data_IF_056432870675
#
_entry.id   IF_056432870675
#
_cell.length_a   1.000
_cell.length_b   1.000
_cell.length_c   1.000
_cell.angle_alpha   90.00
_cell.angle_beta   90.00
_cell.angle_gamma   90.00
#
_symmetry.space_group_name_H-M   'P 1'
#
loop_
_entity.id
_entity.type
_entity.pdbx_description
1 polymer ?
#
# COMPACT_ATOMS: atom_id res chain seq x y z
N UNK A 1 -0.08 2.69 3.06
CA UNK A 1 -1.27 3.39 3.25
C UNK A 1 -1.49 3.74 4.52
N UNK A 2 -1.28 3.48 5.47
CA UNK A 2 -1.34 3.71 6.63
C UNK A 2 -1.46 5.25 6.76
N UNK A 3 -0.16 5.77 6.69
CA UNK A 3 -0.39 7.53 6.15
C UNK A 3 -1.35 8.24 5.33
N UNK A 4 -1.35 7.07 4.18
CA UNK A 4 -2.85 7.98 3.54
C UNK A 4 -4.21 8.34 4.39
N UNK A 5 -4.78 9.85 4.41
CA UNK A 5 -5.26 10.63 4.59
C UNK A 5 -6.78 10.77 3.75
N UNK A 6 -7.47 9.55 3.76
CA UNK A 6 -8.88 9.32 2.98
C UNK A 6 -9.74 11.31 3.05
N UNK A 7 -9.67 11.59 4.09
CA UNK A 7 -10.53 13.37 3.87
C UNK A 7 -9.98 14.30 2.84
N UNK A 8 -8.56 13.97 2.43
CA UNK A 8 -8.02 14.93 1.25
C UNK A 8 -7.99 14.53 0.16
N UNK A 9 -8.75 13.70 -0.26
CA UNK A 9 -8.70 12.41 -1.26
C UNK A 9 -10.08 13.09 -1.93
N UNK A 10 -9.84 14.27 -3.34
CA UNK A 10 -10.74 15.12 -3.65
C UNK A 10 -12.35 14.24 -3.90
N UNK A 11 -12.34 12.66 -4.47
CA UNK A 11 -13.65 12.02 -4.23
C UNK A 11 -14.61 11.81 -3.16
N UNK A 12 -13.24 12.34 -1.64
CA UNK A 12 -14.13 11.74 -0.62
C UNK A 12 -15.64 12.85 -0.40
N UNK A 13 -14.93 13.68 -1.70
CA UNK A 13 -16.73 15.03 -1.08
C UNK A 13 -17.95 14.33 -1.70
N UNK A 14 -17.38 13.63 -2.50
CA UNK A 14 -18.46 13.01 -3.15
C UNK A 14 -19.46 11.91 -2.63
N UNK A 15 -18.85 11.03 -1.38
CA UNK A 15 -19.46 10.22 -0.26
C UNK A 15 -20.71 11.11 0.05
N UNK A 16 -21.45 10.28 0.48
CA UNK A 16 -22.58 10.39 1.25
C UNK A 16 -22.37 10.38 2.67
N UNK A 17 -23.26 11.18 3.25
CA UNK A 17 -23.34 11.90 4.50
C UNK A 17 -23.28 10.91 5.63
N UNK A 18 -23.55 9.62 5.60
CA UNK A 18 -23.54 8.13 6.21
C UNK A 18 -22.29 7.93 6.44
N UNK A 19 -21.65 7.50 4.83
CA UNK A 19 -19.82 7.25 4.46
C UNK A 19 -19.31 7.93 5.12
N UNK A 20 -19.67 9.49 5.15
CA UNK A 20 -18.53 10.48 5.58
C UNK A 20 -18.35 10.28 7.12
N UNK A 21 -19.92 9.61 7.92
CA UNK A 21 -19.84 9.90 9.30
C UNK A 21 -19.40 8.75 10.14
N UNK A 22 -19.35 7.59 9.37
CA UNK A 22 -18.98 5.80 9.60
C UNK A 22 -16.81 6.66 10.05
N UNK A 23 -16.73 7.13 8.30
CA UNK A 23 -15.39 7.39 8.59
C UNK A 23 -14.99 8.03 9.28
N UNK A 24 -15.58 9.17 10.18
CA UNK A 24 -15.36 10.20 11.08
C UNK A 24 -15.19 9.34 12.69
N UNK A 25 -15.97 8.65 12.52
CA UNK A 25 -16.57 7.86 13.76
C UNK A 25 -15.02 6.61 14.08
N UNK A 26 -14.87 6.03 13.33
CA UNK A 26 -13.98 4.67 13.01
C UNK A 26 -12.38 5.73 13.44
N UNK A 27 -12.41 6.95 12.56
CA UNK A 27 -11.02 7.47 12.59
C UNK A 27 -10.94 8.33 14.21
N UNK A 28 -11.82 8.33 15.07
CA UNK A 28 -12.27 9.07 16.44
C UNK A 28 -11.94 7.75 17.28
N UNK A 29 -12.22 6.87 16.95
CA UNK A 29 -12.08 5.32 17.45
C UNK A 29 -10.80 4.62 17.39
N UNK A 30 -9.70 5.32 16.39
CA UNK A 30 -8.53 4.65 16.27
C UNK A 30 -7.63 5.81 16.96
N UNK A 31 -7.82 6.85 16.74
CA UNK A 31 -7.40 7.65 17.73
C UNK A 31 -7.32 8.06 19.48
N UNK A 32 -8.22 7.27 19.73
CA UNK A 32 -8.47 7.44 21.05
C UNK A 32 -7.66 6.74 22.27
N UNK A 33 -6.84 5.63 21.73
CA UNK A 33 -5.61 5.22 22.10
C UNK A 33 -4.44 5.60 22.24
N UNK A 34 -3.85 6.78 22.95
CA UNK A 34 -2.57 7.48 22.82
C UNK A 34 -1.38 7.23 23.11
N UNK A 35 -1.37 6.22 23.79
CA UNK A 35 -0.29 5.06 24.45
C UNK A 35 0.65 4.42 23.56
N UNK A 36 0.18 3.54 22.53
CA UNK A 36 0.64 3.39 21.56
C UNK A 36 0.17 3.36 20.00
N UNK A 37 0.35 3.26 19.05
CA UNK A 37 0.08 3.44 17.60
C UNK A 37 0.29 1.84 17.62
N UNK A 38 -1.22 1.39 17.44
CA UNK A 38 -1.77 0.24 16.48
C UNK A 38 -2.09 0.50 15.49
N UNK A 39 -1.48 -0.13 14.25
CA UNK A 39 -1.36 0.18 13.12
C UNK A 39 -2.64 -0.68 12.39
N UNK A 40 -3.33 -2.13 12.78
CA UNK A 40 -4.02 -3.06 12.23
C UNK A 40 -5.11 -2.16 12.59
N UNK A 41 -5.05 -1.32 13.61
CA UNK A 41 -6.24 -1.01 14.18
C UNK A 41 -6.88 0.78 13.68
N UNK A 42 -6.08 1.15 12.77
CA UNK A 42 -5.84 2.54 11.87
C UNK A 42 -5.86 1.87 10.71
N UNK A 43 -5.51 1.08 10.74
CA UNK A 43 -5.59 0.58 8.99
C UNK A 43 -7.33 -0.09 8.83
N UNK A 44 -7.83 -0.71 9.40
CA UNK A 44 -8.84 -1.20 9.71
C UNK A 44 -10.32 -0.15 9.68
N UNK A 45 -10.00 1.02 10.35
CA UNK A 45 -10.39 2.36 10.65
C UNK A 45 -10.54 3.04 9.47
N UNK A 46 -9.76 3.02 8.51
CA UNK A 46 -9.56 3.94 7.06
C UNK A 46 -9.86 2.59 6.33
N UNK A 47 -9.76 1.56 6.10
CA UNK A 47 -10.47 0.62 4.66
C UNK A 47 -11.53 0.64 3.90
N UNK A 48 -12.15 0.86 5.02
CA UNK A 48 -13.95 0.69 4.60
C UNK A 48 -14.04 2.22 4.07
N UNK A 49 -13.68 3.31 4.31
CA UNK A 49 -13.62 4.34 3.70
C UNK A 49 -13.12 4.82 2.55
N UNK A 50 -12.08 4.13 2.23
CA UNK A 50 -10.99 3.99 1.09
C UNK A 50 -11.37 3.48 0.18
N UNK A 51 -12.26 2.04 0.46
CA UNK A 51 -12.48 0.96 -0.47
C UNK A 51 -13.98 2.24 -1.35
N UNK A 52 -14.88 2.93 -0.06
CA UNK A 52 -15.87 3.48 -1.02
C UNK A 52 -15.88 4.73 -1.65
N UNK A 53 -14.63 5.26 -1.21
CA UNK A 53 -14.32 6.40 -2.08
C UNK A 53 -13.65 5.89 -3.73
N UNK A 54 -12.73 4.53 -3.22
CA UNK A 54 -12.02 4.07 -4.60
C UNK A 54 -13.96 3.66 -5.72
N UNK A 55 -14.46 3.17 -5.05
CA UNK A 55 -15.72 2.41 -5.61
C UNK A 55 -16.70 3.45 -6.10
N UNK A 56 -16.16 4.55 -6.12
CA UNK A 56 -17.02 5.92 -7.09
C UNK A 56 -16.00 5.89 -8.43
N UNK A 57 -15.18 5.87 -8.23
CA UNK A 57 -14.60 5.55 -9.47
C UNK A 57 -13.44 7.11 -9.78
N UNK A 58 -12.81 7.14 -10.50
CA UNK A 58 -12.11 8.58 -11.16
C UNK A 58 -12.52 9.08 -12.55
N UNK A 59 -12.17 10.60 -12.96
CA UNK A 59 -13.06 10.91 -14.26
C UNK A 59 -12.07 11.90 -14.45
N UNK A 60 -12.52 12.32 -15.55
CA UNK A 60 -11.48 13.29 -16.26
C UNK A 60 -9.93 13.41 -16.40
N UNK A 61 -9.51 14.40 -15.49
CA UNK A 61 -8.06 14.40 -15.65
C UNK A 61 -7.60 13.46 -14.44
N UNK A 62 -8.24 13.45 -13.27
CA UNK A 62 -8.12 12.22 -12.40
C UNK A 62 -7.73 11.06 -12.87
N UNK A 63 -8.95 10.30 -13.71
CA UNK A 63 -8.49 9.13 -14.14
C UNK A 63 -7.42 8.93 -15.07
N UNK A 64 -6.97 9.91 -16.20
CA UNK A 64 -5.82 10.32 -16.86
C UNK A 64 -4.10 10.23 -15.89
N UNK A 65 -4.59 10.90 -14.81
CA UNK A 65 -3.53 11.17 -13.85
C UNK A 65 -3.03 9.64 -13.33
N UNK A 66 -3.93 8.70 -13.07
CA UNK A 66 -3.98 7.67 -12.10
C UNK A 66 -3.41 6.30 -13.49
N UNK A 67 -3.87 6.54 -14.58
CA UNK A 67 -3.74 5.90 -15.97
C UNK A 67 -1.95 6.26 -16.19
N UNK A 68 -1.68 7.42 -16.43
CA UNK A 68 -0.05 7.40 -16.11
C UNK A 68 0.54 7.28 -15.20
N UNK A 69 0.18 7.45 -13.90
CA UNK A 69 1.32 6.69 -12.85
C UNK A 69 0.56 5.20 -13.03
N UNK A 70 0.14 4.36 -13.40
CA UNK A 70 0.39 2.94 -13.90
C UNK A 70 1.07 2.74 -14.97
N UNK A 71 1.26 3.31 -15.74
CA UNK A 71 2.00 3.05 -17.19
C UNK A 71 3.63 3.74 -16.61
N UNK A 72 3.29 4.33 -15.90
CA UNK A 72 5.25 5.11 -15.54
C UNK A 72 5.65 4.23 -14.29
N UNK A 73 4.95 3.32 -13.60
CA UNK A 73 5.25 2.44 -12.25
C UNK A 73 5.36 0.60 -12.75
N UNK A 74 4.67 1.03 -14.12
CA UNK A 74 4.57 -0.81 -14.37
C UNK A 74 4.69 -1.80 -14.08
N UNK A 75 5.00 -2.64 -14.27
CA UNK A 75 5.05 -4.01 -13.39
C UNK A 75 5.22 -4.55 -12.15
N UNK A 76 6.08 -3.26 -11.72
CA UNK A 76 6.06 -3.54 -10.41
C UNK A 76 5.38 -2.91 -9.32
N UNK A 77 4.64 -1.97 -9.90
CA UNK A 77 3.03 -1.82 -9.01
C UNK A 77 2.01 -2.96 -9.29
N UNK A 78 1.92 -3.52 -10.46
CA UNK A 78 1.20 -4.52 -10.25
C UNK A 78 1.29 -5.78 -9.60
N UNK A 79 2.55 -6.27 -9.40
CA UNK A 79 3.28 -7.31 -8.73
C UNK A 79 2.97 -6.57 -7.13
N UNK A 80 3.06 -5.77 -6.54
CA UNK A 80 3.03 -5.02 -5.27
C UNK A 80 1.29 -5.46 -5.05
N UNK A 81 0.53 -4.56 -6.01
CA UNK A 81 -0.94 -4.72 -6.17
C UNK A 81 -1.53 -6.29 -5.52
N UNK A 82 -0.89 -7.19 -6.23
CA UNK A 82 -1.12 -8.63 -6.34
C UNK A 82 -0.70 -9.21 -5.30
N UNK A 83 0.54 -9.09 -4.85
CA UNK A 83 0.47 -9.64 -3.73
C UNK A 83 -0.24 -8.73 -2.07
N UNK A 84 -0.46 -7.67 -2.55
CA UNK A 84 -1.63 -7.18 -1.36
C UNK A 84 -2.58 -7.77 -1.19
N UNK A 85 -3.34 -7.95 -2.42
CA UNK A 85 -4.46 -8.89 -2.45
C UNK A 85 -4.51 -10.52 -2.21
N UNK A 86 -3.07 -10.99 -2.45
CA UNK A 86 -2.97 -12.15 -2.09
C UNK A 86 -2.85 -12.34 -0.69
N UNK A 87 -2.32 -11.51 0.14
CA UNK A 87 -2.32 -11.58 1.61
C UNK A 87 -3.82 -11.18 2.38
N UNK A 88 -4.21 -10.80 1.86
CA UNK A 88 -5.58 -10.81 2.48
C UNK A 88 -6.33 -12.07 2.13
N UNK A 89 -6.09 -13.02 1.28
CA UNK A 89 -6.36 -14.38 0.87
C UNK A 89 -5.68 -15.44 1.76
N UNK A 90 -4.46 -14.81 2.20
CA UNK A 90 -3.71 -16.44 2.15
C UNK A 90 -2.74 -15.92 3.52
N UNK A 91 -2.87 -14.87 3.70
CA UNK A 91 -2.17 -14.18 5.17
C UNK A 91 -0.64 -13.41 4.75
N UNK A 92 0.21 -12.94 5.61
CA UNK A 92 1.18 -11.83 5.28
C UNK A 92 2.93 -12.59 5.18
N UNK A 93 2.61 -14.06 4.87
CA UNK A 93 4.12 -14.64 4.80
C UNK A 93 3.58 -15.14 3.16
N UNK A 94 4.30 -15.08 2.42
CA UNK A 94 3.82 -15.51 1.46
C UNK A 94 4.64 -16.91 0.94
N UNK A 95 5.58 -17.44 2.02
CA UNK A 95 6.04 -18.87 1.70
C UNK A 95 4.89 -19.94 2.62
N UNK A 96 4.19 -19.28 3.05
CA UNK A 96 3.06 -20.15 3.28
C UNK A 96 1.91 -20.56 2.51
N UNK A 97 2.09 -19.59 1.30
CA UNK A 97 1.08 -19.50 0.42
C UNK A 97 0.89 -21.14 -0.47
N UNK A 98 0.08 -21.56 -0.80
CA UNK A 98 0.01 -22.54 -1.92
C UNK A 98 0.78 -22.23 -3.25
N UNK A 99 1.63 -23.34 -3.61
CA UNK A 99 2.89 -23.27 -4.15
C UNK A 99 2.90 -22.47 -5.44
N UNK A 100 1.82 -22.38 -6.17
CA UNK A 100 1.65 -21.73 -7.45
C UNK A 100 1.15 -20.34 -7.34
N UNK A 101 0.98 -19.67 -5.88
CA UNK A 101 1.52 -18.24 -5.79
C UNK A 101 2.58 -17.59 -4.93
N UNK A 102 3.50 -18.46 -4.71
CA UNK A 102 4.98 -17.92 -3.88
C UNK A 102 5.95 -17.20 -5.26
N UNK A 103 5.28 -17.17 -6.45
CA UNK A 103 6.25 -16.51 -7.70
C UNK A 103 4.98 -15.87 -8.76
N UNK A 104 5.50 -14.04 -8.14
CA UNK A 104 5.12 -13.69 -9.60
C UNK A 104 4.73 -13.92 -10.80
N UNK A 105 5.58 -14.73 -11.09
CA UNK A 105 5.27 -15.50 -12.48
C UNK A 105 4.57 -16.48 -13.20
N UNK A 106 4.37 -17.21 -12.01
CA UNK A 106 2.60 -18.55 -12.01
C UNK A 106 2.06 -17.92 -12.75
N UNK A 107 1.45 -19.10 -13.43
CA UNK A 107 0.28 -18.53 -14.58
C UNK A 107 -1.26 -18.60 -13.40
N UNK A 108 -1.12 -19.49 -12.20
CA UNK A 108 -1.82 -19.44 -10.78
C UNK A 108 -2.23 -17.60 -10.95
N UNK A 109 -1.20 -16.85 -10.30
CA UNK A 109 -1.12 -15.59 -10.21
C UNK A 109 -1.87 -14.57 -11.50
N UNK A 110 -1.23 -15.24 -12.58
CA UNK A 110 -2.18 -14.30 -13.63
C UNK A 110 -3.92 -14.52 -13.49
N UNK A 111 -4.53 -15.47 -13.07
CA UNK A 111 -5.53 -16.11 -13.21
C UNK A 111 -5.99 -15.63 -11.80
N UNK A 112 -5.35 -15.29 -10.78
CA UNK A 112 -6.04 -14.82 -9.76
C UNK A 112 -6.38 -13.18 -10.35
N UNK A 113 -5.08 -12.44 -10.58
CA UNK A 113 -5.24 -11.42 -11.00
C UNK A 113 -6.74 -11.03 -11.70
N UNK A 114 -6.79 -11.77 -12.77
CA UNK A 114 -8.17 -11.48 -13.65
C UNK A 114 -9.26 -11.79 -12.88
N UNK A 115 -9.24 -12.51 -12.03
CA UNK A 115 -10.54 -12.81 -11.36
C UNK A 115 -10.78 -11.91 -10.01
N UNK A 116 -9.74 -11.12 -9.79
CA UNK A 116 -9.67 -10.34 -8.44
C UNK A 116 -9.09 -8.87 -9.25
N UNK A 117 -9.32 -8.47 -10.26
CA UNK A 117 -9.25 -7.07 -11.03
C UNK A 117 -9.50 -6.15 -10.25
N UNK A 118 -10.36 -6.00 -9.78
CA UNK A 118 -10.90 -4.54 -8.94
C UNK A 118 -10.39 -4.60 -7.47
N UNK A 119 -9.56 -5.80 -6.83
CA UNK A 119 -9.41 -5.52 -5.99
C UNK A 119 -7.75 -5.24 -6.20
N UNK A 120 -6.94 -5.88 -6.76
CA UNK A 120 -5.64 -5.38 -7.20
C UNK A 120 -5.59 -3.61 -7.61
N UNK A 121 -6.78 -3.44 -8.67
CA UNK A 121 -6.70 -2.12 -9.12
C UNK A 121 -6.70 -1.23 -8.06
N UNK A 122 -7.58 -1.24 -6.62
CA UNK A 122 -7.96 -0.66 -5.26
C UNK A 122 -6.41 -0.79 -5.19
N UNK A 123 -5.40 -1.80 -5.01
CA UNK A 123 -4.36 -1.59 -4.03
C UNK A 123 -3.51 -0.87 -5.35
N UNK A 124 -3.56 -1.18 -6.20
CA UNK A 124 -2.63 0.17 -7.27
C UNK A 124 -3.09 1.87 -6.90
N UNK A 125 -4.73 1.91 -6.71
CA UNK A 125 -4.77 3.21 -6.69
C UNK A 125 -4.40 3.68 -5.08
N UNK A 126 -4.54 3.17 -4.05
CA UNK A 126 -3.70 3.49 -2.99
C UNK A 126 -2.41 3.81 -2.79
N UNK A 127 -1.66 2.81 -4.05
CA UNK A 127 0.02 3.77 -4.33
C UNK A 127 0.19 5.00 -5.04
N UNK A 128 -0.82 5.52 -5.51
CA UNK A 128 -1.16 6.41 -6.62
C UNK A 128 -1.44 7.85 -5.77
N UNK A 129 -2.21 7.20 -4.68
CA UNK A 129 -2.85 8.26 -3.72
C UNK A 129 -2.02 8.47 -2.58
N UNK A 130 -1.46 7.79 -2.40
CA UNK A 130 -0.03 7.53 -0.95
C UNK A 130 0.95 9.21 -1.67
N UNK A 131 1.47 8.35 -3.57
CA UNK A 131 2.28 8.89 -3.67
C UNK A 131 2.09 11.11 -4.00
N UNK A 132 0.44 10.91 -4.46
CA UNK A 132 -0.13 12.31 -4.43
C UNK A 132 0.13 13.05 -2.69
N UNK A 133 -0.41 12.20 -2.20
CA UNK A 133 -0.20 12.92 -0.67
C UNK A 133 0.96 13.04 -0.16
N UNK A 134 2.25 12.71 -0.52
CA UNK A 134 3.46 12.09 -0.09
C UNK A 134 4.13 13.86 -1.00
N UNK A 135 3.71 13.56 -2.67
CA UNK A 135 4.13 14.69 -3.03
C UNK A 135 3.67 16.72 -2.70
N UNK A 136 2.49 16.18 -2.41
CA UNK A 136 1.77 17.54 -1.98
C UNK A 136 2.38 18.06 -0.26
N UNK A 137 2.49 17.04 0.29
CA UNK A 137 3.61 17.12 1.40
C UNK A 137 4.72 17.89 1.46
N UNK A 138 5.73 16.97 0.65
CA UNK A 138 7.21 17.58 0.05
C UNK A 138 6.69 18.82 -0.57
N UNK A 139 6.31 19.26 -1.08
CA UNK A 139 5.58 21.02 -1.67
C UNK A 139 5.57 21.64 -0.68
N UNK A 140 4.38 21.43 0.28
CA UNK A 140 4.07 22.08 1.56
C UNK A 140 5.57 22.11 2.40
N UNK A 141 6.13 21.03 2.41
CA UNK A 141 7.51 21.70 3.31
C UNK A 141 8.14 22.53 2.55
N UNK A 142 8.58 22.43 1.50
CA UNK A 142 9.51 23.65 0.80
C UNK A 142 8.73 24.56 0.74
N UNK A 143 7.31 25.34 0.41
CA UNK A 143 6.79 26.43 0.73
C UNK A 143 6.91 27.26 1.63
N UNK A 144 6.74 26.21 3.15
CA UNK A 144 7.09 26.75 4.20
C UNK A 144 8.96 26.88 4.78
N UNK A 145 9.37 26.91 3.70
CA UNK A 145 10.59 27.28 3.88
C UNK A 145 12.02 26.52 4.08
N UNK A 146 11.62 25.12 3.99
CA UNK A 146 12.09 23.68 4.18
C UNK A 146 13.23 23.45 2.88
N UNK A 147 14.70 23.67 3.37
CA UNK A 147 15.66 23.68 1.49
C UNK A 147 15.78 22.71 1.16
N UNK A 148 15.33 21.21 1.93
CA UNK A 148 15.10 19.85 1.39
C UNK A 148 13.57 19.45 1.33
N UNK A 149 13.00 19.63 2.10
CA UNK A 149 11.91 19.21 2.36
C UNK A 149 11.64 18.06 3.23
N UNK A 150 10.83 16.99 2.46
CA UNK A 150 11.06 15.60 2.83
C UNK A 150 11.94 15.02 2.76
N UNK A 151 12.67 14.01 3.74
CA UNK A 151 13.91 13.12 3.66
C UNK A 151 13.19 12.23 3.70
N UNK A 152 13.34 11.04 2.90
CA UNK A 152 12.78 9.76 2.64
C UNK A 152 13.97 8.91 2.66
N UNK A 153 14.15 8.15 4.02
CA UNK A 153 15.42 7.21 4.36
C UNK A 153 14.25 5.49 3.80
N UNK A 154 15.46 4.84 3.33
CA UNK A 154 15.00 3.97 2.57
C UNK A 154 15.78 2.24 3.87
N UNK A 155 14.66 1.70 3.82
CA UNK A 155 15.18 0.58 4.65
C UNK A 155 16.15 -0.55 3.78
N UNK A 156 17.30 -0.84 4.76
CA UNK A 156 18.41 -0.98 3.90
C UNK A 156 18.31 -2.94 3.71
N UNK A 157 17.47 -3.28 4.96
CA UNK A 157 16.93 -4.67 5.00
C UNK A 157 15.37 -4.30 4.32
N UNK A 158 14.85 -5.98 3.89
CA UNK A 158 13.76 -6.00 3.50
C UNK A 158 12.86 -7.27 4.19
N UNK A 159 11.42 -7.51 4.96
CA UNK A 159 11.05 -8.57 5.47
C UNK A 159 11.08 -9.66 4.17
N UNK A 160 11.78 -10.81 4.98
CA UNK A 160 11.99 -12.18 4.27
C UNK A 160 10.73 -12.38 3.84
N UNK A 161 9.31 -12.13 4.22
CA UNK A 161 8.49 -12.61 4.36
C UNK A 161 7.42 -11.54 3.65
N UNK A 162 7.89 -10.09 3.07
CA UNK A 162 7.21 -9.03 2.37
C UNK A 162 7.10 -9.29 0.95
N UNK A 163 6.73 -8.11 0.22
CA UNK A 163 6.20 -7.91 -1.12
C UNK A 163 7.49 -8.04 -1.80
N UNK A 164 8.63 -7.63 -1.51
CA UNK A 164 9.72 -6.85 -2.17
C UNK A 164 10.56 -8.47 -1.97
N UNK A 165 10.51 -9.03 -1.33
CA UNK A 165 11.23 -10.33 -1.11
C UNK A 165 10.22 -11.86 -2.16
N UNK A 166 9.13 -11.35 -2.20
CA UNK A 166 8.16 -12.25 -3.02
C UNK A 166 8.39 -11.75 -4.74
N UNK A 167 8.53 -10.19 -4.97
CA UNK A 167 8.61 -10.08 -6.38
C UNK A 167 9.89 -9.87 -6.86
N UNK A 168 11.23 -9.60 -5.66
CA UNK A 168 12.36 -9.66 -6.26
C UNK A 168 13.21 -11.06 -6.09
N UNK A 169 12.54 -12.17 -5.48
CA UNK A 169 13.28 -13.44 -4.99
C UNK A 169 14.83 -13.57 -5.46
N UNK A 170 14.79 -13.58 -7.27
CA UNK A 170 15.94 -14.06 -7.65
C UNK A 170 16.79 -13.37 -7.39
N UNK A 171 16.86 -11.92 -7.25
CA UNK A 171 17.83 -11.08 -6.84
C UNK A 171 18.57 -11.35 -5.31
N UNK A 172 17.77 -11.68 -4.18
CA UNK A 172 18.39 -11.96 -3.03
C UNK A 172 18.90 -13.07 -3.12
N UNK A 173 20.23 -12.90 -2.36
CA UNK A 173 21.21 -13.93 -2.60
C UNK A 173 20.70 -14.66 -1.28
N UNK A 174 19.97 -15.79 -0.96
CA UNK A 174 19.66 -16.86 -0.20
C UNK A 174 20.77 -16.48 0.56
N UNK A 175 21.70 -16.53 0.70
CA UNK A 175 23.00 -17.11 1.82
C UNK A 175 23.61 -16.61 2.70
N UNK A 176 22.96 -14.90 2.03
CA UNK A 176 23.50 -14.05 3.13
C UNK A 176 22.62 -13.39 4.47
N UNK A 177 20.89 -13.88 4.12
CA UNK A 177 20.27 -14.28 5.59
C UNK A 177 20.58 -15.60 6.15
N UNK A 178 21.36 -16.53 6.00
CA UNK A 178 21.93 -16.75 6.76
C UNK A 178 23.18 -16.99 7.91
N UNK A 179 23.80 -16.27 7.51
CA UNK A 179 25.15 -15.93 8.18
C UNK A 179 24.43 -14.90 9.20
N UNK A 180 24.98 -15.85 10.86
CA UNK A 180 24.93 -15.02 12.04
C UNK A 180 25.63 -14.15 11.86
N UNK A 181 24.63 -12.43 12.38
CA UNK A 181 25.59 -11.73 12.72
C UNK A 181 26.49 -11.74 13.60
N UNK A 182 27.87 -11.28 13.21
CA UNK A 182 28.78 -11.06 14.60
C UNK A 182 28.55 -10.60 15.73
N UNK A 183 26.69 -10.08 16.43
CA UNK A 183 26.44 -9.89 17.79
C UNK A 183 25.63 -10.74 18.19
N UNK A 184 25.63 -11.81 17.50
CA UNK A 184 24.39 -13.34 17.63
C UNK A 184 25.43 -14.54 18.14
N UNK A 185 27.00 -13.72 18.27
CA UNK A 185 28.26 -15.26 19.31
C UNK A 185 28.45 -14.82 20.51
N UNK A 186 27.37 -14.84 21.55
CA UNK A 186 27.51 -14.27 22.74
C UNK A 186 26.68 -14.52 23.54
#
# INVERSE_FOLDING_TARGET
>A
PLYVRPEIIPEYADLDVYERSQARSARAQAAADVEAIDRDRSWNAKLPVLEAVHALGLEGSRELSYQAFRRLRGTRLGDLATWCALTEVYGNDWRTWPEEYQRPSNRAVSEFVRAHEERVDFFMWLQWIADQQLSAAQSAGRDAGMSLGLMCDMAVGVSGAGADAWMLGKLFACLLYTSPSPRDKR
#
